data_IF_747688210983
#
_entry.id   IF_747688210983
#
_cell.length_a   1.000
_cell.length_b   1.000
_cell.length_c   1.000
_cell.angle_alpha   90.00
_cell.angle_beta   90.00
_cell.angle_gamma   90.00
#
_symmetry.space_group_name_H-M   'P 1'
#
loop_
_entity.id
_entity.type
_entity.pdbx_description
1 polymer ?
#
# COMPACT_ATOMS: atom_id res chain seq x y z
N UNK A 1 16.62 10.09 -19.29
CA UNK A 1 16.01 9.62 -17.41
C UNK A 1 14.49 9.77 -18.12
N UNK A 2 14.00 8.62 -18.29
CA UNK A 2 12.60 8.18 -18.70
C UNK A 2 12.12 8.04 -17.02
N UNK A 3 10.91 9.74 -17.12
CA UNK A 3 10.21 9.30 -16.13
C UNK A 3 9.08 8.00 -15.94
N UNK A 4 9.27 6.53 -15.27
CA UNK A 4 8.60 5.52 -14.96
C UNK A 4 7.46 6.12 -14.52
N UNK A 5 6.13 6.32 -15.29
CA UNK A 5 5.22 6.73 -14.77
C UNK A 5 3.85 5.73 -14.14
N UNK A 6 4.68 5.43 -13.12
CA UNK A 6 3.92 4.42 -12.18
C UNK A 6 1.98 4.25 -12.55
N UNK A 7 1.50 3.21 -13.32
CA UNK A 7 0.18 3.34 -13.64
C UNK A 7 -0.75 2.83 -12.94
N UNK A 8 -1.58 3.34 -12.74
CA UNK A 8 -3.00 2.99 -11.74
C UNK A 8 -3.75 1.38 -11.49
N UNK A 9 -3.16 0.83 -12.79
CA UNK A 9 -2.55 -0.73 -12.47
C UNK A 9 -2.30 -1.41 -11.86
N UNK A 10 -0.97 -0.89 -12.39
CA UNK A 10 0.72 -1.05 -11.10
C UNK A 10 0.37 -1.00 -9.42
N UNK A 11 -0.12 0.18 -9.38
CA UNK A 11 -0.47 0.86 -8.36
C UNK A 11 -1.49 -0.47 -7.22
N UNK A 12 -2.50 -1.15 -8.12
CA UNK A 12 -3.53 -1.54 -7.76
C UNK A 12 -3.22 -3.48 -7.58
N UNK A 13 -2.17 -3.75 -8.42
CA UNK A 13 -1.68 -4.82 -8.37
C UNK A 13 -0.88 -5.26 -7.22
N UNK A 14 0.20 -3.84 -7.09
CA UNK A 14 1.12 -4.71 -5.80
C UNK A 14 0.21 -3.95 -4.69
N UNK A 15 -1.01 -3.26 -4.82
CA UNK A 15 -1.59 -2.93 -3.41
C UNK A 15 -2.49 -4.68 -3.22
N UNK A 16 -2.56 -5.13 -4.01
CA UNK A 16 -3.03 -6.67 -4.27
C UNK A 16 -2.50 -7.42 -3.83
N UNK A 17 -0.65 -7.53 -4.10
CA UNK A 17 0.40 -8.17 -3.35
C UNK A 17 0.81 -7.82 -2.05
N UNK A 18 0.70 -6.61 -1.74
CA UNK A 18 1.23 -6.38 -0.25
C UNK A 18 0.30 -6.67 0.24
N UNK A 19 -1.37 -6.78 0.47
CA UNK A 19 -2.37 -7.02 0.78
C UNK A 19 -2.24 -8.51 1.40
N UNK A 20 -2.13 -9.53 0.23
CA UNK A 20 -1.74 -10.96 0.39
C UNK A 20 -0.73 -11.45 1.31
N UNK A 21 0.16 -10.52 0.92
CA UNK A 21 2.22 -10.44 1.82
C UNK A 21 1.50 -10.29 3.40
N UNK A 22 0.71 -9.33 3.75
CA UNK A 22 1.05 -8.61 4.85
C UNK A 22 -0.37 -8.80 5.41
N UNK A 23 -1.44 -10.34 5.09
CA UNK A 23 -2.80 -10.18 5.50
C UNK A 23 -3.63 -9.03 5.77
N UNK A 24 -3.34 -8.58 4.42
CA UNK A 24 -4.72 -6.87 4.22
C UNK A 24 -3.51 -5.71 4.80
N UNK A 25 -2.73 -5.47 5.08
CA UNK A 25 -1.68 -4.59 5.73
C UNK A 25 -1.43 -3.97 4.91
N UNK A 26 -1.50 -3.33 3.80
CA UNK A 26 -1.20 -2.98 2.63
C UNK A 26 0.43 -1.39 3.00
N UNK A 27 -0.91 -0.59 3.56
CA UNK A 27 0.27 0.38 3.92
C UNK A 27 1.24 0.31 4.64
N UNK A 28 1.41 -0.13 5.83
CA UNK A 28 2.11 -1.25 6.89
C UNK A 28 2.93 -1.85 6.13
N UNK A 29 2.76 -2.81 5.36
CA UNK A 29 3.91 -3.76 4.55
C UNK A 29 4.15 -2.86 3.46
N UNK A 30 3.43 -2.19 2.85
CA UNK A 30 4.62 -1.28 2.10
C UNK A 30 5.46 -0.49 2.47
N UNK A 31 5.15 0.46 4.32
CA UNK A 31 6.28 0.72 4.79
C UNK A 31 7.37 -0.31 5.45
N UNK A 32 7.23 -0.81 5.68
CA UNK A 32 8.35 -2.06 6.26
C UNK A 32 8.86 -2.51 4.65
N UNK A 33 8.59 -2.79 3.41
CA UNK A 33 9.31 -2.96 2.52
C UNK A 33 10.03 -1.58 1.92
N UNK A 34 9.52 -0.70 2.19
CA UNK A 34 10.07 0.38 2.14
C UNK A 34 11.66 0.74 2.63
N UNK A 35 11.60 -0.04 3.95
CA UNK A 35 12.59 0.07 4.73
C UNK A 35 14.19 -1.13 4.59
N UNK A 36 12.99 -1.95 3.31
CA UNK A 36 14.46 -2.88 3.00
C UNK A 36 15.46 -2.14 2.36
N UNK A 37 16.96 -2.95 2.75
CA UNK A 37 18.04 -2.31 2.38
C UNK A 37 18.50 -2.53 0.90
N UNK A 38 17.75 -3.46 0.41
CA UNK A 38 17.86 -3.82 -1.09
C UNK A 38 16.65 -3.14 -2.23
N UNK A 39 15.92 -2.44 -1.65
CA UNK A 39 14.93 -2.25 -2.04
C UNK A 39 15.47 -1.37 -3.57
N UNK A 40 14.52 -2.07 -4.14
CA UNK A 40 14.79 -1.47 -6.28
C UNK A 40 13.98 -0.07 -6.21
N UNK A 41 14.50 1.24 -6.59
CA UNK A 41 14.19 2.19 -6.90
C UNK A 41 12.75 2.38 -7.50
N UNK A 42 12.85 1.27 -8.78
CA UNK A 42 11.47 1.33 -9.44
C UNK A 42 9.93 0.78 -8.14
N UNK A 43 10.58 -0.01 -7.63
CA UNK A 43 9.42 -0.79 -6.09
C UNK A 43 9.49 0.41 -5.57
N UNK A 44 10.40 1.30 -5.20
CA UNK A 44 10.03 2.76 -4.10
C UNK A 44 9.24 3.61 -4.49
N UNK A 45 9.11 3.56 -5.90
CA UNK A 45 8.32 5.12 -6.52
C UNK A 45 6.82 4.13 -6.20
N UNK A 46 6.80 2.46 -6.75
CA UNK A 46 5.51 1.93 -6.59
C UNK A 46 5.02 2.15 -4.83
N UNK A 47 5.80 1.62 -3.99
CA UNK A 47 5.25 1.15 -2.86
C UNK A 47 4.96 2.59 -2.23
N UNK A 48 5.04 3.98 -3.03
CA UNK A 48 5.13 5.65 -2.47
C UNK A 48 3.76 5.90 -3.00
N UNK A 49 3.27 4.93 -4.20
CA UNK A 49 2.16 5.44 -5.12
C UNK A 49 1.26 4.59 -4.47
N UNK A 50 1.43 3.04 -3.67
CA UNK A 50 0.14 2.48 -3.04
C UNK A 50 0.05 3.32 -1.85
N UNK A 51 0.39 3.71 -1.15
CA UNK A 51 0.63 4.75 0.08
C UNK A 51 -0.07 5.36 -0.16
N UNK A 52 0.51 6.51 -1.25
CA UNK A 52 -0.75 7.68 -1.72
C UNK A 52 -2.05 7.32 -2.04
N UNK A 53 -2.35 6.53 -2.65
CA UNK A 53 -3.48 5.67 -3.57
C UNK A 53 -4.22 5.42 -2.57
N UNK A 54 -3.77 4.39 -1.56
CA UNK A 54 -4.87 3.78 -0.22
C UNK A 54 -5.21 4.84 0.62
N UNK A 55 -6.50 5.20 0.64
CA UNK A 55 -6.88 5.82 1.85
C UNK A 55 -6.77 5.52 3.26
N UNK A 56 -6.04 5.77 4.42
CA UNK A 56 -5.96 5.45 5.59
C UNK A 56 -7.22 4.83 6.26
N UNK A 57 -9.01 4.73 5.66
CA UNK A 57 -9.46 3.96 6.14
C UNK A 57 -9.66 2.52 6.29
N UNK A 58 -8.76 2.11 4.98
CA UNK A 58 -8.46 0.43 5.01
C UNK A 58 -7.98 -0.07 5.92
N UNK A 59 -7.54 0.84 6.68
CA UNK A 59 -6.73 0.16 7.87
C UNK A 59 -7.82 -0.21 9.20
N UNK A 60 -8.59 0.48 9.17
CA UNK A 60 -9.84 0.37 10.30
C UNK A 60 -10.87 -0.72 10.07
N UNK A 61 -10.32 -1.87 10.45
CA UNK A 61 -11.45 -3.01 10.63
C UNK A 61 -12.18 -2.72 11.79
N UNK A 62 -12.83 -1.53 11.70
CA UNK A 62 -13.72 -1.54 13.08
C UNK A 62 -14.77 -0.79 12.63
N UNK A 63 -15.79 -1.61 12.70
CA UNK A 63 -17.65 -0.75 12.60
C UNK A 63 -17.60 0.11 13.46
N UNK A 64 -17.50 1.62 13.31
CA UNK A 64 -17.78 2.56 14.08
C UNK A 64 -19.87 2.17 14.15
N UNK A 65 -20.27 1.48 14.31
CA UNK A 65 -21.29 1.04 14.54
C UNK A 65 -21.08 0.79 16.45
N UNK A 66 -21.07 2.01 17.22
CA UNK A 66 -21.32 2.24 18.37
C UNK A 66 -22.86 2.69 18.22
N UNK A 67 -24.02 1.33 18.41
CA UNK A 67 -25.34 1.51 18.40
C UNK A 67 -25.52 0.94 20.15
N UNK A 68 -24.55 1.31 21.29
CA UNK A 68 -24.98 1.38 22.43
C UNK A 68 -26.49 1.72 22.75
N UNK A 69 -27.57 1.14 23.15
CA UNK A 69 -29.07 1.11 23.54
C UNK A 69 -29.84 0.54 22.49
#
# INVERSE_FOLDING_TARGET
MGIHQVSAREIRAEAFFLGNRHQGQIVEGARLELEAPDLDPHRAVLLRAVIRATPANATHGVDATGNDL
#
